data_IF_366098857293
#
_entry.id   IF_366098857293
#
_cell.length_a   1.000
_cell.length_b   1.000
_cell.length_c   1.000
_cell.angle_alpha   90.00
_cell.angle_beta   90.00
_cell.angle_gamma   90.00
#
_symmetry.space_group_name_H-M   'P 1'
#
loop_
_entity.id
_entity.type
_entity.pdbx_description
1 polymer ?
#
# COMPACT_ATOMS: atom_id res chain seq x y z
N UNK A 1 11.67 -6.05 -9.39
CA UNK A 1 10.82 -5.46 -8.21
C UNK A 1 10.75 -6.29 -7.40
N UNK A 2 10.61 -6.60 -5.68
CA UNK A 2 11.12 -7.09 -4.72
C UNK A 2 9.76 -7.93 -4.85
N UNK A 3 8.66 -8.08 -5.48
CA UNK A 3 7.71 -9.15 -6.06
C UNK A 3 7.47 -9.58 -7.07
N UNK A 4 8.55 -9.84 -7.87
CA UNK A 4 8.73 -10.12 -9.03
C UNK A 4 8.03 -11.80 -9.60
N UNK A 5 8.84 -12.44 -8.25
CA UNK A 5 8.40 -14.02 -8.44
C UNK A 5 7.48 -14.32 -8.31
N UNK A 6 6.63 -13.65 -7.31
CA UNK A 6 5.02 -13.62 -6.51
C UNK A 6 4.19 -13.52 -7.56
N UNK A 7 4.17 -12.23 -8.17
CA UNK A 7 3.36 -11.94 -9.03
C UNK A 7 3.73 -12.72 -10.76
N UNK A 8 4.71 -13.28 -11.16
CA UNK A 8 4.79 -14.29 -12.39
C UNK A 8 3.97 -15.31 -11.59
N UNK A 9 4.21 -15.74 -10.72
CA UNK A 9 3.69 -17.23 -9.82
C UNK A 9 2.12 -16.88 -10.40
N UNK A 10 1.44 -15.73 -9.59
CA UNK A 10 0.14 -15.48 -9.71
C UNK A 10 -0.16 -15.37 -11.03
N UNK A 11 0.09 -14.51 -11.40
CA UNK A 11 0.02 -14.52 -13.36
C UNK A 11 -0.03 -15.82 -13.62
N UNK A 12 0.96 -16.96 -13.79
CA UNK A 12 1.00 -18.03 -14.70
C UNK A 12 -0.03 -19.09 -14.09
N UNK A 13 0.06 -18.89 -12.72
CA UNK A 13 -0.33 -20.50 -12.04
C UNK A 13 -2.05 -19.86 -11.72
N UNK A 14 -2.59 -18.58 -11.97
CA UNK A 14 -4.13 -18.61 -11.71
C UNK A 14 -4.46 -17.66 -12.72
N UNK A 15 -3.71 -17.41 -13.74
CA UNK A 15 -4.06 -16.69 -14.50
C UNK A 15 -4.67 -15.36 -14.40
N UNK A 16 -4.04 -14.51 -13.48
CA UNK A 16 -4.13 -13.60 -12.51
C UNK A 16 -3.71 -12.30 -13.51
N UNK A 17 -3.98 -11.00 -13.69
CA UNK A 17 -3.57 -10.04 -13.88
C UNK A 17 -2.93 -9.23 -12.87
N UNK A 18 -1.44 -9.19 -12.57
CA UNK A 18 -0.48 -8.71 -11.48
C UNK A 18 -0.43 -6.92 -11.47
N UNK A 19 -0.92 -6.40 -10.94
CA UNK A 19 -0.06 -4.91 -10.61
C UNK A 19 0.26 -4.42 -9.49
N UNK A 20 1.01 -3.46 -9.60
CA UNK A 20 1.66 -2.57 -8.82
C UNK A 20 2.19 -1.37 -9.17
N UNK A 21 2.67 -0.43 -8.22
CA UNK A 21 3.33 0.91 -8.26
C UNK A 21 4.53 0.60 -7.20
N UNK A 22 5.40 1.50 -7.35
CA UNK A 22 6.16 2.51 -6.08
C UNK A 22 5.70 3.20 -5.64
N UNK A 23 5.39 3.19 -4.19
CA UNK A 23 4.78 4.55 -3.59
C UNK A 23 5.49 5.65 -3.30
N UNK A 24 4.99 6.75 -3.39
CA UNK A 24 5.35 7.96 -3.43
C UNK A 24 6.69 8.41 -2.49
N UNK A 25 7.89 8.74 -2.98
CA UNK A 25 9.64 8.46 -1.74
C UNK A 25 10.21 7.05 -2.41
N UNK A 26 9.75 6.31 -2.76
CA UNK A 26 10.11 4.92 -3.04
C UNK A 26 10.58 4.58 -4.58
N UNK A 27 11.34 3.57 -4.98
CA UNK A 27 11.64 2.85 -5.69
C UNK A 27 11.81 3.98 -7.02
N UNK A 28 11.29 3.99 -8.31
CA UNK A 28 11.08 4.96 -8.96
C UNK A 28 10.50 5.69 -8.91
N UNK A 29 9.39 5.62 -8.10
CA UNK A 29 8.49 6.85 -7.87
C UNK A 29 9.19 8.65 -7.33
N UNK A 30 8.62 9.50 -7.90
CA UNK A 30 9.60 10.70 -7.25
C UNK A 30 8.53 11.08 -5.94
N UNK A 31 9.02 11.70 -5.30
CA UNK A 31 8.75 12.43 -3.97
C UNK A 31 10.37 12.34 -3.07
N UNK A 32 10.41 13.75 -2.87
CA UNK A 32 11.33 13.84 -1.49
C UNK A 32 11.01 14.20 0.28
N UNK A 33 11.74 14.00 0.96
CA UNK A 33 13.00 13.13 1.23
C UNK A 33 12.49 11.53 0.76
N UNK A 34 13.56 10.82 0.08
CA UNK A 34 13.28 9.85 0.18
C UNK A 34 12.53 8.82 1.29
N UNK A 35 11.99 7.80 1.08
CA UNK A 35 11.23 6.71 2.13
C UNK A 35 10.92 7.52 2.78
N UNK A 36 9.89 8.50 2.94
CA UNK A 36 9.09 9.65 3.56
C UNK A 36 7.79 10.17 2.86
N UNK A 37 6.93 10.04 4.18
CA UNK A 37 5.33 10.26 3.51
C UNK A 37 4.57 11.09 4.86
N UNK A 38 4.02 12.09 4.54
CA UNK A 38 3.60 12.76 5.72
C UNK A 38 2.10 11.94 6.27
N UNK A 39 1.89 10.83 5.24
CA UNK A 39 0.75 10.33 5.59
C UNK A 39 0.13 9.32 5.00
N UNK A 40 -0.02 7.80 5.50
CA UNK A 40 -0.60 6.54 5.13
C UNK A 40 -1.78 7.00 4.29
N UNK A 41 -2.25 7.78 4.19
CA UNK A 41 -3.65 7.93 3.39
C UNK A 41 -3.28 8.81 2.17
N UNK A 42 -1.74 9.26 2.19
CA UNK A 42 -1.52 9.47 0.39
C UNK A 42 -1.58 8.34 0.02
N UNK A 43 -0.18 7.37 0.18
CA UNK A 43 -0.28 5.81 0.06
C UNK A 43 -1.54 5.26 -0.68
N UNK A 44 -2.35 5.43 0.42
CA UNK A 44 -3.77 4.29 0.17
C UNK A 44 -4.66 5.36 -1.20
N UNK A 45 -4.44 6.31 -1.11
CA UNK A 45 -5.29 7.18 -1.89
C UNK A 45 -4.64 6.76 -3.39
N UNK A 46 -2.97 6.96 -3.54
CA UNK A 46 -2.64 6.23 -4.98
C UNK A 46 -3.14 4.89 -5.33
N UNK A 47 -3.25 4.09 -4.04
CA UNK A 47 -3.43 2.68 -4.27
C UNK A 47 -4.71 2.62 -4.97
N UNK A 48 -5.91 3.65 -4.66
CA UNK A 48 -7.22 3.63 -4.91
C UNK A 48 -7.15 4.07 -6.56
N UNK A 49 -6.53 5.22 -6.78
CA UNK A 49 -6.50 6.29 -8.15
C UNK A 49 -6.00 4.72 -8.80
N UNK A 50 -4.78 4.08 -8.64
CA UNK A 50 -4.14 3.26 -9.55
C UNK A 50 -4.80 1.85 -9.74
N UNK A 51 -5.68 1.38 -8.83
CA UNK A 51 -7.28 0.08 -8.88
C UNK A 51 -7.85 0.71 -9.99
N UNK A 52 -8.68 2.08 -9.46
CA UNK A 52 -9.65 2.37 -10.76
C UNK A 52 -9.17 2.65 -11.83
N UNK A 53 -8.03 2.99 -12.37
CA UNK A 53 -7.27 3.41 -13.28
C UNK A 53 -7.40 1.99 -14.60
N UNK A 54 -6.84 1.05 -13.38
CA UNK A 54 -6.98 -0.48 -14.02
C UNK A 54 -7.96 -1.19 -14.62
N UNK A 55 -8.94 -0.81 -13.77
CA UNK A 55 -10.38 -1.30 -14.22
C UNK A 55 -10.66 -0.41 -15.51
N UNK A 56 -10.93 0.78 -15.06
CA UNK A 56 -11.40 1.47 -16.41
C UNK A 56 -10.57 1.28 -17.70
N UNK A 57 -9.62 1.28 -17.55
CA UNK A 57 -8.74 0.69 -18.86
C UNK A 57 -9.06 -0.47 -19.24
N UNK A 58 -9.50 -1.75 -18.48
CA UNK A 58 -9.75 -3.00 -19.20
C UNK A 58 -11.26 -2.80 -19.30
N UNK A 59 -12.01 -2.06 -18.62
CA UNK A 59 -13.34 -1.76 -18.88
C UNK A 59 -14.40 -2.77 -18.60
N UNK A 60 -13.64 -2.79 -16.93
CA UNK A 60 -14.55 -3.84 -16.26
C UNK A 60 -14.65 -3.38 -14.93
N UNK A 61 -15.22 -3.94 -13.77
CA UNK A 61 -15.00 -4.08 -12.83
C UNK A 61 -15.25 -5.19 -11.47
N UNK A 62 -15.06 -4.66 -9.99
CA UNK A 62 -14.96 -5.87 -9.34
C UNK A 62 -15.77 -7.14 -9.18
N UNK A 63 -17.05 -6.63 -9.76
CA UNK A 63 -18.49 -7.91 -10.24
C UNK A 63 -17.91 -9.04 -10.96
N UNK A 64 -17.57 -8.71 -12.08
CA UNK A 64 -16.51 -9.29 -13.21
C UNK A 64 -15.49 -10.01 -13.04
N UNK A 65 -14.09 -9.28 -12.22
CA UNK A 65 -12.93 -9.60 -11.93
C UNK A 65 -12.70 -8.67 -10.62
N UNK A 66 -12.89 -10.07 -9.50
CA UNK A 66 -12.63 -9.97 -8.51
C UNK A 66 -11.52 -9.19 -8.00
N UNK A 67 -11.07 -8.38 -7.23
CA UNK A 67 -9.51 -7.50 -6.44
C UNK A 67 -9.12 -8.49 -5.64
N UNK A 68 -7.88 -9.20 -5.62
CA UNK A 68 -7.04 -9.20 -4.08
C UNK A 68 -6.25 -8.27 -4.17
N UNK A 69 -5.76 -7.70 -3.01
CA UNK A 69 -4.33 -7.02 -2.69
C UNK A 69 -3.68 -7.67 -1.73
N UNK A 70 -2.42 -7.79 -2.28
CA UNK A 70 -1.43 -7.96 -1.10
C UNK A 70 -0.35 -6.76 -0.75
N UNK A 71 0.07 -6.83 0.36
CA UNK A 71 0.26 -5.95 1.19
C UNK A 71 1.70 -7.02 2.22
N UNK A 72 2.85 -6.23 2.02
CA UNK A 72 3.81 -6.78 3.47
C UNK A 72 4.12 -5.64 4.04
N UNK A 73 4.41 -5.33 5.48
CA UNK A 73 4.60 -4.44 6.38
C UNK A 73 3.82 -3.61 6.29
N UNK A 74 4.74 -2.35 6.00
CA UNK A 74 4.06 -1.10 5.71
C UNK A 74 2.84 -1.07 4.53
N UNK A 75 3.17 -1.73 3.67
CA UNK A 75 2.29 -1.90 2.02
C UNK A 75 0.98 -2.75 2.77
N UNK A 76 1.39 -3.69 3.94
CA UNK A 76 0.14 -4.16 4.59
C UNK A 76 -1.02 -3.22 5.27
N UNK A 77 -0.10 -2.77 6.16
CA UNK A 77 -1.23 -1.27 6.82
C UNK A 77 -1.66 -0.70 5.33
N UNK A 78 -1.27 -0.39 4.15
CA UNK A 78 -2.10 0.57 3.43
C UNK A 78 -2.89 -0.39 2.60
N UNK A 79 -2.82 -1.71 2.57
CA UNK A 79 -3.96 -2.38 1.99
C UNK A 79 -5.38 -2.38 3.30
N UNK A 80 -4.59 -2.60 4.18
CA UNK A 80 -6.02 -2.74 5.38
C UNK A 80 -6.73 -1.25 5.48
N UNK A 81 -5.83 -0.04 5.34
CA UNK A 81 -6.92 0.78 5.60
C UNK A 81 -7.68 1.34 4.35
N UNK A 82 -7.16 0.93 2.95
CA UNK A 82 -7.85 0.52 1.62
C UNK A 82 -9.22 -0.06 1.73
N UNK A 83 -8.99 -1.42 2.27
CA UNK A 83 -10.26 -2.08 2.55
C UNK A 83 -11.28 -1.39 3.38
N UNK A 84 -10.52 -1.16 4.80
CA UNK A 84 -11.76 -0.69 5.51
C UNK A 84 -12.10 0.78 5.25
N UNK A 85 -11.61 1.77 4.35
CA UNK A 85 -12.26 2.18 3.26
C UNK A 85 -13.37 2.43 2.20
N UNK A 86 -13.01 1.35 1.41
CA UNK A 86 -13.89 0.80 0.33
C UNK A 86 -14.88 -0.24 1.06
N UNK A 87 -14.54 -0.85 2.21
CA UNK A 87 -16.06 -1.75 2.56
C UNK A 87 -17.10 -0.51 3.50
N UNK A 88 -16.41 0.20 4.55
CA UNK A 88 -17.59 0.95 5.01
C UNK A 88 -17.62 2.39 5.05
N UNK A 89 -16.77 3.15 4.04
CA UNK A 89 -17.09 4.19 3.46
C UNK A 89 -18.79 4.64 2.70
N UNK A 90 -19.12 5.36 2.58
CA UNK A 90 -20.36 5.45 1.60
C UNK A 90 -20.26 5.74 0.58
N UNK A 91 -18.88 6.61 0.02
CA UNK A 91 -18.23 6.83 -1.30
C UNK A 91 -18.23 5.58 -2.57
N UNK A 92 -18.27 4.34 -1.37
CA UNK A 92 -17.99 2.29 -2.29
C UNK A 92 -19.23 1.69 -2.07
N UNK A 93 -20.18 2.17 -2.45
CA UNK A 93 -21.22 0.95 -2.24
C UNK A 93 -20.78 -0.34 -2.87
N UNK A 94 -20.74 -1.68 -2.24
CA UNK A 94 -20.51 -2.84 -2.39
C UNK A 94 -19.11 -3.82 -1.92
N UNK A 95 -18.06 -2.66 -1.63
CA UNK A 95 -16.56 -2.96 -0.82
C UNK A 95 -15.82 -3.70 -1.88
N UNK A 96 -15.05 -4.17 -1.16
CA UNK A 96 -13.71 -5.20 -2.34
C UNK A 96 -14.34 -6.11 -1.99
N UNK A 97 -14.71 -6.77 -3.31
CA UNK A 97 -14.92 -7.99 -3.89
C UNK A 97 -14.06 -9.20 -4.19
N UNK A 98 -13.21 -9.55 -3.55
CA UNK A 98 -12.08 -10.39 -3.67
C UNK A 98 -11.35 -10.67 -2.19
N UNK A 99 -10.46 -10.32 -1.34
CA UNK A 99 -9.71 -10.96 -0.57
C UNK A 99 -8.57 -10.08 -0.24
N UNK A 100 -7.59 -10.08 0.94
CA UNK A 100 -6.88 -9.17 1.58
C UNK A 100 -5.24 -10.30 1.88
N UNK A 101 -4.23 -10.49 1.16
CA UNK A 101 -3.29 -11.73 1.51
C UNK A 101 -2.18 -10.56 1.99
N UNK A 102 -1.87 -10.27 3.33
CA UNK A 102 -1.18 -9.66 4.13
C UNK A 102 -0.52 -10.55 4.86
N UNK A 103 0.91 -9.78 4.07
CA UNK A 103 2.24 -10.80 5.12
C UNK A 103 3.46 -9.59 5.63
N UNK A 104 3.17 -10.33 7.72
CA UNK A 104 3.57 -9.16 8.38
C UNK A 104 3.07 -7.68 8.56
N UNK A 105 2.11 -7.46 8.70
CA UNK A 105 1.35 -6.18 8.12
C UNK A 105 1.76 -5.29 9.56
N UNK A 106 2.28 -4.31 9.41
CA UNK A 106 2.35 -3.40 10.15
C UNK A 106 0.99 -2.61 10.69
N UNK A 107 0.78 -3.26 11.81
CA UNK A 107 -0.83 -3.09 12.89
C UNK A 107 -0.46 -2.27 13.83
N UNK A 108 1.05 -2.13 14.56
CA UNK A 108 1.57 -1.20 15.82
C UNK A 108 3.17 -1.49 15.68
N UNK A 109 3.23 -0.57 16.02
CA UNK A 109 4.74 -0.11 16.47
C UNK A 109 4.67 -0.44 17.68
N UNK A 110 5.93 -1.07 18.30
CA UNK A 110 6.69 -1.14 19.41
C UNK A 110 6.41 0.01 20.21
N UNK A 111 6.05 0.34 21.51
CA UNK A 111 6.51 1.91 22.45
C UNK A 111 8.00 1.35 22.67
N UNK A 112 7.98 0.22 22.88
CA UNK A 112 9.67 -0.44 23.57
C UNK A 112 11.01 0.54 22.57
N UNK A 113 10.57 0.86 21.28
CA UNK A 113 11.99 1.58 20.24
C UNK A 113 11.80 2.91 21.12
N UNK A 114 12.92 3.39 21.28
CA UNK A 114 12.71 5.40 21.14
C UNK A 114 12.75 5.61 20.01
N UNK A 115 12.13 6.79 20.12
CA UNK A 115 11.30 7.81 18.55
C UNK A 115 12.40 7.63 18.05
N UNK A 116 13.97 8.08 18.07
CA UNK A 116 14.90 8.45 17.24
C UNK A 116 15.08 6.70 16.31
N UNK A 117 14.64 5.79 16.69
CA UNK A 117 15.01 4.72 15.97
C UNK A 117 13.84 4.19 15.00
N UNK A 118 12.86 4.39 14.94
CA UNK A 118 11.60 4.36 14.32
C UNK A 118 11.79 5.05 13.05
N UNK A 119 12.31 6.82 12.67
CA UNK A 119 12.46 7.15 11.95
C UNK A 119 14.10 7.92 11.73
N UNK A 120 15.11 7.77 10.72
CA UNK A 120 16.28 8.10 11.25
C UNK A 120 16.11 10.04 11.19
N UNK A 121 15.81 10.54 12.12
CA UNK A 121 15.76 11.66 12.49
C UNK A 121 17.52 11.73 13.02
N UNK A 122 17.90 12.99 12.00
CA UNK A 122 19.42 13.68 12.31
C UNK A 122 19.13 14.57 13.52
N UNK A 123 18.72 14.15 14.91
CA UNK A 123 18.70 15.19 15.87
C UNK A 123 20.26 15.88 16.16
N UNK A 124 20.96 17.15 15.01
CA UNK A 124 21.97 17.49 15.13
C UNK A 124 21.08 18.57 16.70
N UNK A 125 21.80 17.81 18.05
CA UNK A 125 22.06 18.39 19.05
C UNK A 125 22.34 20.02 19.42
N UNK A 126 21.65 21.10 19.41
CA UNK A 126 22.44 21.90 20.23
C UNK A 126 21.09 22.18 21.35
N UNK A 127 21.73 22.24 22.11
CA UNK A 127 21.28 22.78 23.55
C UNK A 127 22.75 23.16 24.41
N UNK A 128 22.98 24.66 24.04
CA UNK A 128 23.50 25.18 25.03
C UNK A 128 24.12 26.63 24.97
N UNK A 129 23.03 27.39 25.46
CA UNK A 129 23.29 28.56 25.74
C UNK A 129 21.84 29.15 26.34
#
# INVERSE_FOLDING_TARGET
MVYDTLAKLLAQKYDALVFGHDHVGHGRSSGEPRAYVESLNILEQDMAMHIDEVYAKLRTDQEKLPLFVFGHSMGGAVSLLYAIRRNFGPEYPGGLRGGLMLMAPLISLSNSLPARWILGSTETGELAS
#
